data_IF_177794611239
#
_entry.id   IF_177794611239
#
_cell.length_a   1.000
_cell.length_b   1.000
_cell.length_c   1.000
_cell.angle_alpha   90.00
_cell.angle_beta   90.00
_cell.angle_gamma   90.00
#
_symmetry.space_group_name_H-M   'P 1'
#
loop_
_entity.id
_entity.type
_entity.pdbx_description
1 polymer ?
#
# COMPACT_ATOMS: atom_id res chain seq x y z
N UNK A 1 28.69 24.38 14.77
CA UNK A 1 28.98 23.98 13.60
C UNK A 1 27.79 22.88 13.59
N UNK A 2 26.65 23.02 12.60
CA UNK A 2 25.41 21.65 12.77
C UNK A 2 25.65 21.10 11.49
N UNK A 3 26.39 19.69 12.10
CA UNK A 3 26.87 18.70 11.73
C UNK A 3 25.34 18.29 10.68
N UNK A 4 26.47 18.72 9.51
CA UNK A 4 25.43 18.10 7.98
C UNK A 4 25.81 16.79 7.98
N UNK A 5 25.01 15.79 8.86
CA UNK A 5 24.84 14.26 8.39
C UNK A 5 23.88 14.20 7.18
N UNK A 6 24.23 14.38 6.43
CA UNK A 6 23.58 13.99 4.77
C UNK A 6 22.62 12.84 5.01
N UNK A 7 21.59 12.78 5.62
CA UNK A 7 21.38 11.70 5.72
C UNK A 7 20.44 11.17 4.32
N UNK A 8 21.74 10.02 3.88
CA UNK A 8 20.77 9.23 2.38
C UNK A 8 19.01 9.48 2.39
N UNK A 9 18.98 9.45 1.20
CA UNK A 9 17.38 8.67 0.97
C UNK A 9 17.15 6.94 1.54
N UNK A 10 16.59 6.84 1.62
CA UNK A 10 16.27 5.32 1.90
C UNK A 10 16.01 4.70 0.37
N UNK A 11 15.45 5.26 -0.75
CA UNK A 11 15.77 4.78 -1.55
C UNK A 11 17.23 4.89 -2.42
N UNK A 12 17.62 5.89 -2.09
CA UNK A 12 19.62 5.69 -2.47
C UNK A 12 19.93 4.76 -2.15
N UNK A 13 19.49 4.24 -0.83
CA UNK A 13 20.30 3.26 0.17
C UNK A 13 20.23 2.05 -0.25
N UNK A 14 18.99 1.72 -0.93
CA UNK A 14 18.53 0.45 -1.29
C UNK A 14 18.92 0.70 -2.82
N UNK A 15 19.40 1.09 -3.50
CA UNK A 15 19.78 1.47 -4.99
C UNK A 15 21.26 1.07 -4.80
N UNK A 16 22.00 1.50 -3.75
CA UNK A 16 23.54 1.35 -4.01
C UNK A 16 23.55 -0.13 -2.91
N UNK A 17 22.50 -0.86 -2.26
CA UNK A 17 22.90 -2.00 -1.87
C UNK A 17 22.69 -2.83 -3.26
N UNK A 18 21.51 -2.49 -3.92
CA UNK A 18 21.79 -3.45 -4.94
C UNK A 18 22.54 -3.66 -5.93
N UNK A 19 23.32 -2.30 -6.19
CA UNK A 19 24.30 -2.38 -7.14
C UNK A 19 25.55 -3.53 -6.52
N UNK A 20 25.23 -2.55 -4.78
CA UNK A 20 26.62 -3.86 -4.21
C UNK A 20 26.51 -5.31 -3.98
N UNK A 21 25.37 -5.77 -4.23
CA UNK A 21 24.71 -7.63 -3.90
C UNK A 21 25.44 -7.36 -6.01
N UNK A 22 25.15 -6.90 -6.91
CA UNK A 22 25.10 -7.25 -8.00
C UNK A 22 26.97 -7.57 -8.23
N UNK A 23 27.59 -6.68 -7.44
CA UNK A 23 29.17 -6.67 -7.54
C UNK A 23 29.59 -7.76 -6.98
N UNK A 24 29.46 -8.15 -5.47
CA UNK A 24 29.67 -8.65 -4.84
C UNK A 24 29.17 -10.45 -5.39
N UNK A 25 27.90 -10.95 -6.16
CA UNK A 25 27.52 -11.98 -6.56
C UNK A 25 28.51 -12.00 -7.67
N UNK A 26 29.15 -10.88 -8.48
CA UNK A 26 29.93 -11.24 -9.77
C UNK A 26 31.31 -11.62 -9.04
N UNK A 27 31.77 -11.07 -8.04
CA UNK A 27 33.13 -11.62 -7.25
C UNK A 27 32.80 -12.85 -6.47
N UNK A 28 31.86 -13.20 -6.21
CA UNK A 28 31.52 -14.57 -5.93
C UNK A 28 31.72 -15.50 -6.97
N UNK A 29 31.09 -15.47 -7.90
CA UNK A 29 31.00 -16.35 -9.18
C UNK A 29 32.25 -16.53 -9.65
N UNK A 30 33.57 -15.26 -9.27
CA UNK A 30 34.86 -15.76 -9.65
C UNK A 30 35.39 -16.76 -8.42
N UNK A 31 34.87 -16.47 -7.38
CA UNK A 31 35.74 -17.16 -6.35
C UNK A 31 35.31 -18.49 -6.38
N UNK A 32 34.22 -19.23 -6.90
CA UNK A 32 33.58 -20.46 -6.87
C UNK A 32 32.83 -20.44 -5.69
N UNK A 33 32.07 -19.34 -4.70
CA UNK A 33 30.87 -19.12 -3.51
C UNK A 33 30.13 -20.30 -4.13
N UNK A 34 29.85 -21.71 -3.43
CA UNK A 34 28.89 -22.38 -3.64
C UNK A 34 27.40 -21.96 -3.42
N UNK A 35 26.32 -22.27 -4.86
CA UNK A 35 25.28 -21.68 -4.60
C UNK A 35 24.79 -20.25 -4.89
N UNK A 36 26.25 -19.80 -5.16
CA UNK A 36 25.89 -17.96 -5.62
C UNK A 36 26.34 -17.65 -7.06
N UNK A 37 25.27 -17.51 -7.85
CA UNK A 37 24.88 -17.00 -9.33
C UNK A 37 25.42 -15.48 -9.46
N UNK A 38 25.57 -15.07 -10.48
CA UNK A 38 26.27 -14.19 -11.00
C UNK A 38 24.91 -12.98 -11.78
N UNK A 39 24.47 -12.07 -10.92
CA UNK A 39 23.88 -11.41 -11.27
C UNK A 39 23.86 -10.50 -12.31
N UNK A 40 25.55 -10.44 -12.70
CA UNK A 40 25.80 -9.16 -14.29
C UNK A 40 25.93 -10.23 -15.28
N UNK A 41 25.87 -11.57 -15.11
CA UNK A 41 25.49 -12.87 -16.43
C UNK A 41 24.70 -12.18 -17.48
N UNK A 42 24.29 -12.74 -18.42
CA UNK A 42 23.75 -12.53 -19.61
C UNK A 42 22.44 -13.65 -19.20
N UNK A 43 22.05 -14.43 -17.60
CA UNK A 43 20.95 -14.99 -17.60
C UNK A 43 20.27 -14.03 -16.23
N UNK A 44 20.96 -13.35 -15.28
CA UNK A 44 20.55 -12.75 -14.43
C UNK A 44 20.39 -11.09 -14.87
N UNK A 45 20.90 -11.05 -15.90
CA UNK A 45 20.39 -9.25 -16.85
C UNK A 45 19.12 -10.06 -17.82
N UNK A 46 19.09 -11.23 -18.29
CA UNK A 46 17.36 -11.74 -18.97
C UNK A 46 16.64 -12.09 -17.78
N UNK A 47 16.88 -12.47 -16.39
CA UNK A 47 15.82 -12.96 -15.12
C UNK A 47 15.36 -11.21 -14.90
N UNK A 48 16.35 -10.33 -14.39
CA UNK A 48 16.05 -8.76 -14.35
C UNK A 48 15.22 -8.53 -14.92
N UNK A 49 15.03 -8.25 -16.66
CA UNK A 49 14.03 -7.88 -17.56
C UNK A 49 12.96 -8.61 -17.23
N UNK A 50 13.12 -9.67 -16.93
CA UNK A 50 11.96 -10.62 -17.03
C UNK A 50 10.59 -10.49 -16.01
N UNK A 51 11.35 -10.01 -14.33
CA UNK A 51 10.47 -10.33 -13.34
C UNK A 51 10.66 -9.18 -12.92
N UNK A 52 10.95 -8.07 -12.98
CA UNK A 52 11.51 -6.62 -12.90
C UNK A 52 9.80 -6.11 -12.34
N UNK A 53 8.98 -6.33 -13.34
CA UNK A 53 7.35 -6.34 -13.11
C UNK A 53 6.89 -6.92 -11.96
N UNK A 54 6.76 -7.86 -12.17
CA UNK A 54 6.39 -9.23 -11.28
C UNK A 54 6.24 -9.18 -9.99
N UNK A 55 7.58 -8.99 -9.71
CA UNK A 55 8.30 -8.01 -7.82
C UNK A 55 7.84 -7.22 -7.78
N UNK A 56 7.39 -5.94 -8.80
CA UNK A 56 6.96 -4.76 -8.20
C UNK A 56 5.81 -4.96 -7.58
N UNK A 57 4.78 -5.67 -8.52
CA UNK A 57 3.56 -5.49 -8.63
C UNK A 57 2.50 -6.90 -7.44
N UNK A 58 3.55 -8.02 -7.49
CA UNK A 58 3.08 -8.89 -6.34
C UNK A 58 4.16 -8.48 -5.09
N UNK A 59 4.85 -7.52 -5.09
CA UNK A 59 5.17 -6.96 -3.54
C UNK A 59 4.13 -6.90 -2.56
N UNK A 60 4.34 -7.08 -1.49
CA UNK A 60 3.18 -7.56 -0.22
C UNK A 60 2.75 -5.97 0.00
N UNK A 61 1.32 -5.59 -0.04
CA UNK A 61 0.33 -4.46 0.11
C UNK A 61 0.12 -3.36 -0.87
N UNK A 62 1.00 -4.16 -1.80
CA UNK A 62 0.92 -2.61 -3.02
C UNK A 62 -0.47 -2.64 -3.45
N UNK A 63 -0.42 -3.54 -4.22
CA UNK A 63 -2.06 -4.30 -4.78
C UNK A 63 -3.55 -3.54 -3.62
N UNK A 64 -3.53 -4.08 -2.14
CA UNK A 64 -4.50 -3.57 -1.52
C UNK A 64 -4.33 -1.88 -1.10
N UNK A 65 -3.05 -1.45 -1.03
CA UNK A 65 -2.65 -0.09 -1.10
C UNK A 65 -2.86 0.76 -1.76
N UNK A 66 -2.93 0.19 -3.03
CA UNK A 66 -3.14 1.23 -4.34
C UNK A 66 -4.86 1.35 -4.52
N UNK A 67 -5.60 0.23 -4.16
CA UNK A 67 -7.02 0.34 -4.13
C UNK A 67 -7.93 0.76 -2.97
N UNK A 68 -7.13 1.19 -1.48
CA UNK A 68 -7.16 1.84 -0.52
C UNK A 68 -6.98 3.24 -0.59
N UNK A 69 -5.51 3.87 -1.05
CA UNK A 69 -5.51 5.04 -1.50
C UNK A 69 -6.38 5.82 -1.93
N UNK A 70 -7.69 5.25 -3.12
CA UNK A 70 -8.68 5.86 -3.89
C UNK A 70 -9.63 6.34 -2.72
N UNK A 71 -9.99 5.59 -2.05
CA UNK A 71 -10.95 6.09 -0.86
C UNK A 71 -10.22 6.49 0.32
N UNK A 72 -9.48 6.51 1.14
CA UNK A 72 -8.76 7.15 2.28
C UNK A 72 -8.44 8.21 1.62
N UNK A 73 -7.92 8.43 0.12
CA UNK A 73 -7.55 9.80 0.07
C UNK A 73 -8.68 10.98 0.02
N UNK A 74 -10.19 10.02 -0.98
CA UNK A 74 -11.21 11.25 -0.64
C UNK A 74 -11.49 11.48 0.40
N UNK A 75 -11.53 10.40 1.66
CA UNK A 75 -11.94 10.65 3.11
C UNK A 75 -10.82 11.77 3.76
N UNK A 76 -9.83 11.37 3.62
CA UNK A 76 -8.99 12.14 4.08
C UNK A 76 -8.70 13.72 3.33
N UNK A 77 -8.73 13.91 2.26
CA UNK A 77 -8.97 15.46 1.82
C UNK A 77 -10.74 16.04 1.99
N UNK A 78 -11.24 15.10 2.49
CA UNK A 78 -12.47 16.01 2.37
C UNK A 78 -12.65 16.26 4.31
N UNK A 79 -11.76 15.91 4.98
CA UNK A 79 -11.32 16.07 6.61
C UNK A 79 -12.89 14.94 7.07
N UNK A 80 -13.15 14.28 6.79
CA UNK A 80 -14.23 13.17 7.13
C UNK A 80 -13.77 12.80 8.56
N UNK A 81 -12.19 12.13 8.41
CA UNK A 81 -11.61 11.51 9.93
C UNK A 81 -11.71 12.89 11.14
N UNK A 82 -11.10 13.96 10.86
CA UNK A 82 -11.44 15.08 11.75
C UNK A 82 -12.48 15.39 12.42
N UNK A 83 -13.36 15.44 11.25
CA UNK A 83 -14.69 15.95 11.88
C UNK A 83 -15.49 14.97 12.33
N UNK A 84 -14.93 13.06 12.08
CA UNK A 84 -15.84 12.15 13.52
C UNK A 84 -14.57 12.00 14.40
N UNK A 85 -13.30 12.83 14.81
CA UNK A 85 -12.70 12.85 15.93
C UNK A 85 -13.52 13.92 16.80
N UNK A 86 -13.61 14.86 16.05
CA UNK A 86 -14.16 16.31 16.51
C UNK A 86 -15.88 15.73 17.16
N UNK A 87 -16.64 14.79 16.70
CA UNK A 87 -17.76 14.50 17.32
C UNK A 87 -17.79 13.67 18.43
N UNK A 88 -16.49 12.91 18.62
CA UNK A 88 -16.24 11.89 19.54
C UNK A 88 -15.45 12.67 20.71
N UNK A 89 -15.06 13.19 20.74
CA UNK A 89 -14.00 14.74 21.49
C UNK A 89 -15.30 15.22 21.87
N UNK A 90 -15.11 15.01 23.45
CA UNK A 90 -16.32 16.22 24.22
C UNK A 90 -15.52 17.79 24.16
N UNK A 91 -15.97 18.33 22.91
CA UNK A 91 -16.04 20.16 23.81
C UNK A 91 -16.24 20.80 22.33
N UNK A 92 -16.31 20.66 21.08
CA UNK A 92 -16.10 21.43 19.89
C UNK A 92 -17.46 21.56 19.09
N UNK A 93 -17.75 22.57 19.13
CA UNK A 93 -19.12 23.11 18.68
C UNK A 93 -19.40 22.65 16.54
N UNK A 94 -19.53 21.69 16.64
CA UNK A 94 -20.07 21.13 14.86
C UNK A 94 -20.73 22.20 14.39
N UNK A 95 -20.42 22.40 12.79
CA UNK A 95 -21.59 23.67 12.56
C UNK A 95 -23.03 22.45 12.24
N UNK A 96 -24.06 23.67 12.00
CA UNK A 96 -25.20 22.15 11.84
C UNK A 96 -25.27 22.13 10.57
N UNK A 97 -24.37 22.68 9.39
CA UNK A 97 -24.13 21.98 7.99
C UNK A 97 -23.07 20.74 8.28
N UNK A 98 -21.99 20.55 8.97
CA UNK A 98 -21.08 19.54 8.93
C UNK A 98 -22.04 18.65 9.83
N UNK A 99 -22.49 19.13 11.16
CA UNK A 99 -23.51 17.49 11.81
C UNK A 99 -24.63 16.88 11.17
N UNK A 100 -24.90 17.80 10.02
CA UNK A 100 -26.41 17.38 8.78
C UNK A 100 -25.47 16.47 8.10
N UNK A 101 -24.36 16.36 7.58
CA UNK A 101 -23.30 15.97 6.39
C UNK A 101 -22.81 15.02 7.16
N UNK A 102 -22.26 14.31 8.49
CA UNK A 102 -22.10 13.80 9.49
C UNK A 102 -23.45 12.43 9.23
N UNK A 103 -24.39 13.23 9.55
CA UNK A 103 -25.67 12.23 9.77
C UNK A 103 -25.89 11.75 8.41
N UNK A 104 -26.05 12.30 7.28
CA UNK A 104 -26.11 12.25 5.79
C UNK A 104 -24.91 10.85 5.32
N UNK A 105 -23.80 11.18 5.52
CA UNK A 105 -22.57 10.26 5.78
C UNK A 105 -23.06 8.50 6.25
N UNK A 106 -23.35 9.14 7.81
CA UNK A 106 -23.29 7.68 8.74
C UNK A 106 -24.85 7.09 8.10
N UNK A 107 -25.88 7.65 7.90
CA UNK A 107 -26.83 6.72 6.86
C UNK A 107 -26.48 6.20 5.66
N UNK A 108 -25.98 6.83 5.11
CA UNK A 108 -25.21 5.94 3.60
C UNK A 108 -24.31 5.09 3.61
N UNK A 109 -23.37 5.01 4.69
CA UNK A 109 -22.36 3.96 4.96
C UNK A 109 -23.52 2.73 5.78
N UNK A 110 -24.06 3.19 6.84
CA UNK A 110 -24.56 2.10 7.37
C UNK A 110 -26.10 1.66 6.46
N UNK A 111 -26.54 2.41 5.15
CA UNK A 111 -27.24 1.45 4.33
C UNK A 111 -26.03 0.47 3.16
N UNK A 112 -24.89 0.84 3.18
CA UNK A 112 -24.31 0.34 2.50
C UNK A 112 -23.76 -0.78 3.47
N UNK A 113 -23.35 -0.80 4.45
CA UNK A 113 -23.15 -1.87 5.36
C UNK A 113 -24.48 -3.01 5.22
N UNK A 114 -25.64 -2.23 5.58
CA UNK A 114 -26.43 -3.58 5.53
C UNK A 114 -26.69 -3.93 4.19
N UNK A 115 -26.37 -3.17 2.69
CA UNK A 115 -26.84 -4.19 1.24
C UNK A 115 -25.42 -5.05 1.62
N UNK A 116 -24.12 -4.88 2.08
CA UNK A 116 -23.35 -5.75 2.02
C UNK A 116 -23.64 -7.24 2.98
N UNK A 117 -24.50 -6.83 4.36
CA UNK A 117 -24.46 -7.99 4.95
C UNK A 117 -26.26 -8.97 4.40
N UNK A 118 -26.71 -8.24 3.66
CA UNK A 118 -27.78 -8.37 2.60
C UNK A 118 -27.30 -9.30 1.85
N UNK A 119 -26.24 -8.84 1.17
CA UNK A 119 -25.75 -10.20 -0.06
C UNK A 119 -25.12 -11.26 1.06
N UNK A 120 -24.48 -10.88 1.94
CA UNK A 120 -23.49 -11.76 2.33
C UNK A 120 -24.10 -12.69 3.56
N UNK A 121 -25.82 -12.85 3.82
CA UNK A 121 -26.78 -13.61 4.26
C UNK A 121 -27.74 -13.68 3.66
N UNK A 122 -27.92 -12.54 2.23
CA UNK A 122 -28.93 -13.24 1.61
C UNK A 122 -29.33 -14.88 0.70
N UNK A 123 -30.00 -15.18 0.15
CA UNK A 123 -30.39 -16.64 -0.27
C UNK A 123 -29.49 -16.92 -1.48
N UNK A 124 -28.86 -15.93 -2.18
CA UNK A 124 -28.17 -15.55 -3.28
C UNK A 124 -26.69 -16.25 -2.88
N UNK A 125 -26.06 -16.89 -3.72
CA UNK A 125 -24.64 -17.49 -3.80
C UNK A 125 -23.56 -16.56 -4.30
N UNK A 126 -23.72 -15.23 -4.57
CA UNK A 126 -23.28 -14.24 -5.45
C UNK A 126 -22.19 -13.64 -4.77
N UNK A 127 -21.94 -14.05 -3.51
CA UNK A 127 -20.87 -13.44 -2.35
C UNK A 127 -20.10 -14.34 -1.41
N UNK A 128 -20.80 -15.47 -1.83
CA UNK A 128 -20.56 -16.16 -0.65
C UNK A 128 -19.36 -17.79 -1.74
N UNK A 129 -18.72 -18.29 -0.93
CA UNK A 129 -18.67 -19.35 -1.86
C UNK A 129 -19.45 -20.40 -2.12
N UNK A 130 -19.18 -21.38 -3.07
CA UNK A 130 -20.23 -22.58 -3.76
C UNK A 130 -20.18 -23.57 -2.57
N UNK A 131 -19.96 -23.04 -1.49
CA UNK A 131 -20.34 -24.12 -0.19
C UNK A 131 -21.24 -23.35 1.19
N UNK A 132 -21.23 -22.14 0.48
CA UNK A 132 -21.98 -20.80 1.61
C UNK A 132 -21.02 -20.77 2.95
N UNK A 133 -20.02 -21.28 2.87
CA UNK A 133 -18.96 -20.38 3.77
C UNK A 133 -18.40 -18.94 3.16
N UNK A 134 -18.27 -18.37 4.23
CA UNK A 134 -17.16 -16.87 4.34
C UNK A 134 -15.85 -17.37 3.92
N UNK A 135 -15.37 -18.08 4.58
CA UNK A 135 -14.14 -18.72 3.86
C UNK A 135 -13.95 -18.46 2.25
N UNK A 136 -12.56 -18.36 1.99
CA UNK A 136 -12.35 -18.51 0.72
C UNK A 136 -13.32 -17.73 -0.31
N UNK A 137 -14.63 -17.26 0.08
CA UNK A 137 -14.99 -16.70 -0.61
C UNK A 137 -14.88 -15.41 -1.39
N UNK A 138 -15.69 -14.58 -2.19
CA UNK A 138 -15.09 -13.97 -3.40
C UNK A 138 -15.26 -12.21 -2.69
N UNK A 139 -16.35 -12.47 -1.05
CA UNK A 139 -15.92 -10.89 -0.20
C UNK A 139 -14.71 -11.31 0.57
N UNK A 140 -14.12 -12.05 1.03
CA UNK A 140 -13.02 -12.44 1.94
C UNK A 140 -11.95 -11.93 0.61
N UNK A 141 -11.84 -12.16 -0.20
CA UNK A 141 -10.55 -11.99 -1.03
C UNK A 141 -10.89 -10.52 -1.56
N UNK A 142 -11.98 -10.12 -1.90
CA UNK A 142 -12.48 -8.75 -2.27
C UNK A 142 -12.31 -7.78 -0.86
N UNK A 143 -12.18 -7.93 -0.10
CA UNK A 143 -12.37 -7.25 1.13
C UNK A 143 -11.61 -5.81 1.24
N UNK A 144 -10.71 -5.88 0.68
CA UNK A 144 -9.94 -4.01 0.82
C UNK A 144 -10.59 -3.57 -1.01
N UNK A 145 -10.82 -3.76 -1.30
CA UNK A 145 -12.17 -3.05 -2.41
C UNK A 145 -13.55 -2.93 -1.97
N UNK A 146 -14.26 -3.45 -0.93
CA UNK A 146 -15.25 -3.59 -0.22
C UNK A 146 -14.85 -2.18 0.59
N UNK A 147 -14.19 -2.50 1.48
CA UNK A 147 -13.67 -1.30 2.43
C UNK A 147 -13.18 0.13 1.64
N UNK A 148 -12.35 0.03 0.33
CA UNK A 148 -12.04 1.14 -0.52
C UNK A 148 -13.29 1.48 -1.14
N UNK A 149 -14.43 1.19 -1.19
CA UNK A 149 -15.20 1.50 -1.47
C UNK A 149 -16.44 2.29 -0.63
N UNK A 150 -16.63 1.56 0.72
CA UNK A 150 -17.17 2.34 1.72
C UNK A 150 -16.40 3.53 2.06
N UNK A 151 -14.87 3.41 1.90
CA UNK A 151 -14.40 4.83 2.24
C UNK A 151 -14.66 6.03 0.87
N UNK A 152 -14.56 5.90 -0.08
CA UNK A 152 -15.10 6.48 -1.50
C UNK A 152 -16.52 6.96 -0.84
N UNK A 153 -17.33 6.70 -0.56
CA UNK A 153 -18.43 6.36 -0.13
C UNK A 153 -18.72 7.84 0.84
N UNK A 154 -17.99 7.00 2.00
CA UNK A 154 -17.80 8.32 3.07
C UNK A 154 -17.20 9.64 2.53
N UNK A 155 -15.98 9.58 1.63
CA UNK A 155 -15.63 11.04 1.60
C UNK A 155 -16.38 11.24 0.56
N UNK A 156 -17.06 11.12 -0.59
CA UNK A 156 -17.98 11.84 -1.28
C UNK A 156 -19.03 12.13 -0.76
N UNK A 157 -20.00 11.11 0.05
CA UNK A 157 -21.22 12.07 0.33
C UNK A 157 -20.88 13.31 1.79
N UNK A 158 -19.99 12.87 2.09
CA UNK A 158 -19.50 13.97 3.67
C UNK A 158 -18.61 15.11 2.78
N UNK A 159 -17.73 15.25 1.85
CA UNK A 159 -17.58 16.40 1.00
C UNK A 159 -18.53 16.88 -0.03
N UNK A 160 -19.70 16.22 -0.63
CA UNK A 160 -20.62 16.91 -1.20
C UNK A 160 -21.55 17.71 -0.44
N UNK A 161 -21.96 17.01 0.53
CA UNK A 161 -23.20 17.67 2.04
C UNK A 161 -21.88 19.03 2.42
N UNK A 162 -20.72 19.24 2.34
CA UNK A 162 -20.61 20.20 3.34
C UNK A 162 -20.10 20.95 1.86
N UNK A 163 -20.34 21.36 1.02
CA UNK A 163 -20.23 21.83 -0.42
C UNK A 163 -18.64 22.12 -0.59
N UNK A 164 -17.67 21.09 -0.03
CA UNK A 164 -16.12 21.14 -0.31
C UNK A 164 -16.45 20.66 -1.49
N UNK A 165 -16.62 19.68 -2.07
CA UNK A 165 -16.53 19.10 -3.48
C UNK A 165 -17.83 19.43 -4.38
N UNK A 166 -17.42 20.26 -5.11
CA UNK A 166 -18.23 21.22 -6.43
C UNK A 166 -18.52 20.62 -7.53
N UNK A 167 -17.44 20.51 -8.04
CA UNK A 167 -17.53 19.65 -9.41
C UNK A 167 -16.36 18.36 -9.58
N UNK A 168 -16.78 17.49 -10.34
CA UNK A 168 -15.84 16.19 -10.63
C UNK A 168 -14.08 16.36 -10.56
N UNK A 169 -13.68 17.32 -10.31
CA UNK A 169 -12.20 17.38 -10.62
C UNK A 169 -11.76 17.86 -9.70
N UNK A 170 -12.52 18.07 -8.49
CA UNK A 170 -12.58 18.49 -7.26
C UNK A 170 -12.26 17.22 -6.06
N UNK A 171 -13.37 16.02 -6.72
CA UNK A 171 -13.20 14.57 -6.51
C UNK A 171 -11.97 13.69 -7.01
N UNK A 172 -11.76 13.70 -8.14
CA UNK A 172 -10.65 13.02 -8.72
C UNK A 172 -9.02 13.50 -8.25
N UNK A 173 -9.06 15.41 -7.77
CA UNK A 173 -7.97 15.82 -6.98
C UNK A 173 -8.01 15.02 -5.37
N UNK A 174 -9.59 14.72 -4.73
CA UNK A 174 -9.34 14.17 -3.67
C UNK A 174 -8.69 12.63 -3.65
N UNK A 175 -8.84 11.41 -4.78
CA UNK A 175 -8.80 10.20 -4.63
C UNK A 175 -7.14 10.32 -4.72
N UNK A 176 -6.30 11.43 -5.69
CA UNK A 176 -5.17 11.71 -6.31
C UNK A 176 -4.36 11.99 -4.83
N UNK A 177 -5.22 12.64 -3.79
CA UNK A 177 -4.36 12.89 -2.91
C UNK A 177 -3.26 12.57 -1.97
N UNK A 178 -3.92 10.82 -1.67
CA UNK A 178 -2.73 9.80 -0.98
C UNK A 178 -1.82 9.53 -1.97
N UNK A 179 -1.75 9.31 -3.19
CA UNK A 179 -0.67 8.99 -4.06
C UNK A 179 -0.05 9.72 -4.36
N UNK A 180 0.11 11.66 -4.18
CA UNK A 180 0.99 12.66 -4.37
C UNK A 180 1.74 12.40 -2.54
N UNK A 181 0.29 12.23 -1.70
CA UNK A 181 1.26 12.35 -0.33
C UNK A 181 2.58 10.93 0.00
N UNK A 182 1.98 10.12 -0.84
CA UNK A 182 3.03 8.68 -0.29
C UNK A 182 3.74 8.68 -1.68
N UNK A 183 3.69 9.41 -2.41
CA UNK A 183 4.71 9.15 -3.62
C UNK A 183 6.29 8.78 -3.76
N UNK A 184 7.27 9.41 -2.96
CA UNK A 184 8.33 9.16 -2.44
C UNK A 184 8.39 7.56 -1.56
N UNK A 185 7.28 7.32 -1.26
CA UNK A 185 7.22 5.63 -0.57
C UNK A 185 6.95 4.83 -1.94
N UNK A 186 6.33 5.08 -2.78
CA UNK A 186 6.44 4.28 -3.88
C UNK A 186 7.75 3.92 -4.95
N UNK A 187 8.41 5.05 -5.02
CA UNK A 187 10.29 5.02 -5.12
C UNK A 187 10.60 4.14 -4.86
N UNK A 188 10.41 4.08 -2.91
CA UNK A 188 11.08 3.71 -2.29
C UNK A 188 11.11 2.19 -2.31
N UNK A 189 9.59 1.69 -2.49
CA UNK A 189 9.39 0.57 -2.59
C UNK A 189 9.88 -0.30 -3.86
N UNK A 190 9.92 0.60 -4.65
CA UNK A 190 10.73 0.07 -5.95
C UNK A 190 11.67 -0.54 -6.12
N UNK A 191 12.99 0.55 -5.34
CA UNK A 191 14.69 -0.03 -4.69
C UNK A 191 14.11 -1.23 -3.97
N UNK A 192 13.48 -0.90 -2.67
CA UNK A 192 13.52 -2.36 -1.67
C UNK A 192 13.45 -3.75 -2.29
N UNK A 193 12.11 -3.67 -3.23
CA UNK A 193 11.85 -4.76 -3.88
C UNK A 193 12.34 -5.37 -4.37
N UNK A 194 13.37 -4.41 -5.65
CA UNK A 194 14.32 -5.36 -6.41
C UNK A 194 15.62 -5.21 -5.79
N UNK A 195 15.79 -5.04 -4.42
CA UNK A 195 17.00 -5.10 -3.72
C UNK A 195 17.21 -7.05 -3.63
N UNK A 196 15.52 -7.09 -2.63
CA UNK A 196 15.47 -8.07 -2.13
C UNK A 196 15.18 -9.31 -3.08
N UNK A 197 14.42 -8.96 -4.73
CA UNK A 197 14.43 -10.10 -5.29
C UNK A 197 15.93 -10.57 -5.86
N UNK A 198 17.15 -9.54 -6.19
CA UNK A 198 18.24 -10.04 -6.65
C UNK A 198 19.31 -10.56 -5.62
N UNK A 199 19.13 -10.00 -3.97
CA UNK A 199 19.50 -10.75 -3.06
C UNK A 199 18.89 -12.24 -2.98
N UNK A 200 17.73 -12.50 -3.28
CA UNK A 200 17.23 -13.81 -3.33
C UNK A 200 17.16 -14.47 -4.71
N UNK A 201 17.67 -13.96 -5.78
CA UNK A 201 17.77 -14.69 -7.39
C UNK A 201 19.70 -14.72 -6.91
N UNK A 202 20.39 -14.34 -6.52
CA UNK A 202 22.23 -13.92 -6.12
C UNK A 202 22.10 -15.21 -5.23
N UNK A 203 21.12 -15.66 -4.50
CA UNK A 203 21.98 -16.89 -3.18
C UNK A 203 22.43 -16.47 -2.41
N UNK A 204 23.17 -15.15 -2.57
CA UNK A 204 23.94 -14.00 -1.40
C UNK A 204 23.06 -14.67 -0.17
N UNK A 205 22.13 -14.21 0.40
CA UNK A 205 21.64 -14.00 1.59
C UNK A 205 21.57 -15.96 2.39
N UNK A 206 21.25 -17.02 1.41
CA UNK A 206 21.57 -18.14 1.56
C UNK A 206 23.13 -18.53 1.76
N UNK A 207 24.19 -18.28 1.16
CA UNK A 207 25.17 -18.00 1.80
C UNK A 207 25.80 -17.77 2.64
N UNK A 208 25.24 -16.36 3.18
CA UNK A 208 25.32 -15.56 4.37
C UNK A 208 24.85 -16.44 5.76
N UNK A 209 24.02 -17.33 5.66
CA UNK A 209 23.32 -18.01 6.29
C UNK A 209 22.39 -17.56 7.29
N UNK A 210 21.63 -16.13 6.43
CA UNK A 210 20.09 -15.52 6.97
C UNK A 210 19.16 -16.58 6.31
N UNK A 211 18.38 -16.91 7.57
CA UNK A 211 17.24 -18.07 7.24
C UNK A 211 15.98 -16.83 6.51
N UNK A 212 15.46 -17.92 5.60
CA UNK A 212 14.50 -17.34 4.85
C UNK A 212 13.20 -16.56 5.46
N UNK A 213 13.10 -16.95 6.78
CA UNK A 213 12.50 -16.31 7.26
C UNK A 213 12.68 -15.41 8.04
N UNK A 214 13.68 -14.61 8.54
CA UNK A 214 14.44 -13.79 8.44
C UNK A 214 14.36 -13.00 7.56
N UNK A 215 14.42 -13.13 6.34
CA UNK A 215 14.59 -12.76 5.44
C UNK A 215 13.13 -12.13 4.90
N UNK A 216 11.99 -12.47 4.87
CA UNK A 216 10.57 -12.23 4.74
C UNK A 216 10.56 -11.07 5.53
N UNK A 217 10.30 -11.10 6.51
CA UNK A 217 10.02 -10.59 7.65
C UNK A 217 11.16 -8.69 7.78
N UNK A 218 12.06 -8.84 7.56
CA UNK A 218 13.20 -8.16 6.70
C UNK A 218 12.70 -7.18 5.82
N UNK A 219 12.59 -8.05 4.48
CA UNK A 219 11.94 -7.62 3.23
C UNK A 219 10.18 -6.90 3.16
N UNK A 220 9.24 -7.48 4.23
CA UNK A 220 8.17 -7.09 4.60
C UNK A 220 8.07 -5.70 5.63
N UNK A 221 9.12 -5.19 6.43
CA UNK A 221 9.16 -4.37 7.83
C UNK A 221 9.69 -3.21 6.34
N UNK A 222 10.84 -3.70 5.39
CA UNK A 222 11.13 -2.63 4.63
C UNK A 222 10.07 -1.72 3.41
N UNK A 223 9.57 -3.08 3.45
CA UNK A 223 8.05 -2.62 2.71
C UNK A 223 7.30 -1.30 3.24
N UNK A 224 6.95 -1.68 4.44
CA UNK A 224 6.23 -0.60 5.23
C UNK A 224 6.83 0.33 5.54
N UNK A 225 8.19 0.55 5.96
CA UNK A 225 9.17 1.18 6.27
C UNK A 225 9.04 2.45 4.55
N UNK A 226 8.99 2.34 3.91
CA UNK A 226 9.01 2.56 2.37
C UNK A 226 7.54 3.99 2.34
N UNK A 227 6.91 3.00 3.14
CA UNK A 227 5.17 4.20 3.04
C UNK A 227 5.14 4.83 4.45
N UNK A 228 6.21 5.03 5.31
CA UNK A 228 6.66 5.66 6.52
C UNK A 228 7.64 6.75 5.96
N UNK A 229 8.48 7.28 5.32
CA UNK A 229 9.12 7.75 4.56
C UNK A 229 8.33 9.12 4.55
N UNK A 230 7.85 9.85 5.34
CA UNK A 230 7.60 11.50 5.42
C UNK A 230 7.99 12.41 4.47
N UNK A 231 7.05 13.00 3.69
CA UNK A 231 8.17 14.26 3.22
C UNK A 231 8.14 15.39 4.59
N UNK A 232 9.83 15.66 4.00
CA UNK A 232 10.08 16.91 4.97
C UNK A 232 9.38 17.93 4.02
#
# INVERSE_FOLDING_TARGET
MKSSIRFFHPASVFFLLTVGVAFLSWVGSIYGWEDVQNFLSAEGLRWALRYTDDNYLCAPMLASLLILFLGLGLCIHSRFPEACLRLLGKGIHLSRKERRALGMTAVSLGVYVLLLAFLAWGPWTLVRSITGDLSGSPLSEGIWCVTAFGLVLAGLVYGSATDFYRNDRDIVRGMSWCFAYFAPGFVTLFFVVQFFAVLDYTGLAAFAGISETWLYWTYTFCCLLAFSVRRK
#
